data_IF_469655443670
#
_entry.id   IF_469655443670
#
_cell.length_a   1.000
_cell.length_b   1.000
_cell.length_c   1.000
_cell.angle_alpha   90.00
_cell.angle_beta   90.00
_cell.angle_gamma   90.00
#
_symmetry.space_group_name_H-M   'P 1'
#
loop_
_entity.id
_entity.type
_entity.pdbx_description
1 polymer ?
#
# COMPACT_ATOMS: atom_id res chain seq x y z
N UNK A 1 0.92 18.94 -12.60
CA UNK A 1 0.04 19.47 -11.42
C UNK A 1 1.07 17.96 -10.45
N UNK A 2 1.47 18.57 -9.59
CA UNK A 2 2.14 17.73 -9.03
C UNK A 2 1.70 17.15 -7.60
N UNK A 3 0.76 16.06 -7.72
CA UNK A 3 -0.11 15.54 -6.59
C UNK A 3 0.22 14.35 -6.45
N UNK A 4 0.33 13.36 -5.78
CA UNK A 4 0.47 12.43 -5.26
C UNK A 4 -0.38 11.34 -4.80
N UNK A 5 -1.21 10.13 -5.18
CA UNK A 5 -2.32 9.46 -4.27
C UNK A 5 -1.00 7.95 -3.47
N UNK A 6 -1.03 8.33 -2.43
CA UNK A 6 -0.47 7.35 -1.09
C UNK A 6 -1.86 6.86 -0.94
N UNK A 7 -1.33 5.40 -1.09
CA UNK A 7 -2.37 4.39 -0.52
C UNK A 7 -1.89 3.68 0.63
N UNK A 8 -3.01 3.18 1.58
CA UNK A 8 -2.33 2.87 2.83
C UNK A 8 -3.15 2.01 3.18
N UNK A 9 -2.90 0.20 3.77
CA UNK A 9 -3.69 -0.93 3.75
C UNK A 9 -3.05 -1.24 5.06
N UNK A 10 -4.16 -1.65 6.00
CA UNK A 10 -4.18 -2.62 7.05
C UNK A 10 -5.11 -4.12 6.82
N UNK A 11 -4.04 -4.91 6.25
CA UNK A 11 -4.75 -6.46 5.93
C UNK A 11 -5.03 -7.19 7.37
N UNK A 12 -6.44 -7.52 7.80
CA UNK A 12 -6.73 -7.65 9.59
C UNK A 12 -5.65 -9.41 9.43
N UNK A 13 -5.99 -10.14 8.25
CA UNK A 13 -6.01 -11.37 7.81
C UNK A 13 -4.96 -11.97 6.96
N UNK A 14 -3.80 -12.80 6.84
CA UNK A 14 -3.44 -13.14 6.10
C UNK A 14 -2.01 -12.39 5.89
N UNK A 15 -1.20 -13.97 5.55
CA UNK A 15 0.68 -13.00 5.38
C UNK A 15 0.44 -12.84 4.27
N UNK A 16 1.77 -11.77 3.49
CA UNK A 16 1.85 -10.98 1.90
C UNK A 16 2.07 -12.14 1.28
N UNK A 17 2.84 -13.57 1.59
CA UNK A 17 2.85 -14.29 1.16
C UNK A 17 1.35 -15.11 0.31
N UNK A 18 0.10 -14.49 0.76
CA UNK A 18 -0.68 -15.20 0.38
C UNK A 18 -1.44 -13.97 -1.30
N UNK A 19 -0.70 -13.37 -1.13
CA UNK A 19 -0.59 -12.03 -2.30
C UNK A 19 0.24 -12.28 -3.39
N UNK A 20 0.05 -13.49 -3.91
CA UNK A 20 1.14 -13.93 -5.45
C UNK A 20 0.02 -14.72 -6.18
N UNK A 21 0.56 -14.72 -7.59
CA UNK A 21 -0.02 -16.46 -8.29
C UNK A 21 -0.38 -17.39 -7.76
N UNK A 22 0.62 -18.25 -6.92
CA UNK A 22 0.80 -19.33 -6.39
C UNK A 22 -0.31 -19.23 -4.83
N UNK A 23 -0.29 -17.91 -4.93
CA UNK A 23 -0.83 -17.90 -2.22
C UNK A 23 -2.07 -18.13 -2.98
N UNK A 24 -2.58 -17.87 -1.44
CA UNK A 24 -4.35 -18.20 -1.42
C UNK A 24 -5.05 -17.17 -2.05
N UNK A 25 -4.94 -16.44 -2.33
CA UNK A 25 -5.73 -15.18 -2.60
C UNK A 25 -5.42 -15.22 -4.57
N UNK A 26 -4.29 -15.62 -4.56
CA UNK A 26 -4.00 -15.52 -6.49
C UNK A 26 -3.74 -14.69 -6.93
N UNK A 27 -4.11 -13.67 -6.36
CA UNK A 27 -3.46 -12.42 -6.78
C UNK A 27 -2.67 -11.56 -5.90
N UNK A 28 -1.74 -10.45 -7.03
CA UNK A 28 -0.69 -9.68 -5.75
C UNK A 28 -1.48 -8.31 -5.41
N UNK A 29 -1.03 -7.49 -4.13
CA UNK A 29 -1.81 -6.35 -4.13
C UNK A 29 -1.89 -5.35 -5.03
N UNK A 30 -0.97 -5.35 -6.11
CA UNK A 30 -0.82 -4.40 -7.02
C UNK A 30 -1.97 -4.49 -7.87
N UNK A 31 -2.29 -6.19 -8.39
CA UNK A 31 -3.22 -6.11 -9.28
C UNK A 31 -4.63 -6.25 -8.66
N UNK A 32 -4.97 -6.31 -7.38
CA UNK A 32 -6.36 -5.76 -6.56
C UNK A 32 -6.68 -3.87 -6.43
N UNK A 33 -5.36 -3.50 -6.39
CA UNK A 33 -5.20 -2.18 -6.27
C UNK A 33 -5.04 -1.22 -7.90
N UNK A 34 -5.54 -2.12 -9.28
CA UNK A 34 -5.19 -1.67 -10.46
C UNK A 34 -6.74 -0.65 -10.55
N UNK A 35 -7.94 -0.58 -10.14
CA UNK A 35 -8.62 -0.07 -10.48
C UNK A 35 -8.49 1.62 -9.59
N UNK A 36 -7.80 1.51 -8.30
CA UNK A 36 -7.35 2.82 -8.08
C UNK A 36 -6.44 3.21 -8.79
N UNK A 37 -5.36 2.70 -8.79
CA UNK A 37 -4.30 3.64 -9.68
C UNK A 37 -4.93 3.62 -11.07
N UNK A 38 -5.87 3.15 -11.84
CA UNK A 38 -6.29 3.41 -13.30
C UNK A 38 -7.33 5.47 -12.74
N UNK A 39 -7.74 4.79 -11.59
CA UNK A 39 -8.90 5.95 -10.96
C UNK A 39 -7.56 7.71 -10.74
N UNK A 40 -7.00 7.19 -10.58
CA UNK A 40 -5.57 8.12 -9.71
C UNK A 40 -4.77 8.91 -11.16
N UNK A 41 -4.37 8.13 -11.71
CA UNK A 41 -3.25 8.39 -13.14
C UNK A 41 -4.28 9.16 -14.30
N UNK A 42 -5.27 8.89 -14.59
CA UNK A 42 -6.61 9.35 -15.50
C UNK A 42 -6.16 10.42 -15.78
N UNK A 43 -6.07 10.55 -17.10
CA UNK A 43 -5.88 12.59 -17.24
C UNK A 43 -6.95 13.63 -16.94
N UNK A 44 -7.86 12.93 -16.54
CA UNK A 44 -9.21 14.36 -15.61
C UNK A 44 -8.38 13.87 -14.15
N UNK A 45 -7.82 13.02 -13.52
CA UNK A 45 -7.27 13.68 -12.17
C UNK A 45 -5.74 13.86 -12.13
N UNK A 46 -4.64 12.61 -13.14
CA UNK A 46 -3.34 13.62 -13.22
C UNK A 46 -2.20 13.39 -11.81
N UNK A 47 -2.63 12.04 -10.73
CA UNK A 47 -2.02 12.11 -9.98
C UNK A 47 -1.34 10.63 -10.01
N UNK A 48 0.50 10.77 -9.88
CA UNK A 48 1.08 10.05 -9.40
C UNK A 48 0.88 8.67 -8.50
N UNK A 49 0.31 8.10 -8.82
CA UNK A 49 0.25 6.42 -7.57
C UNK A 49 1.33 5.91 -7.42
N UNK A 50 1.42 6.43 -6.06
CA UNK A 50 2.33 6.22 -5.10
C UNK A 50 2.75 4.15 -4.98
N UNK A 51 3.81 3.83 -4.82
CA UNK A 51 3.86 2.48 -4.07
C UNK A 51 3.03 2.65 -2.75
N UNK A 52 1.90 1.51 -2.77
CA UNK A 52 0.99 1.45 -1.56
C UNK A 52 1.88 1.03 -0.19
N UNK A 53 1.47 1.67 0.88
CA UNK A 53 2.01 0.93 2.11
C UNK A 53 1.24 -0.18 2.95
N UNK A 54 1.77 -1.13 2.93
CA UNK A 54 0.66 -2.50 3.34
C UNK A 54 1.28 -3.02 4.32
N UNK A 55 0.33 -3.19 5.69
CA UNK A 55 0.89 -3.93 6.63
C UNK A 55 -0.35 -5.33 6.73
N UNK A 56 0.56 -6.62 6.69
CA UNK A 56 -0.64 -7.93 7.12
C UNK A 56 -0.40 -8.05 8.47
N UNK A 57 -1.37 -9.01 8.66
CA UNK A 57 -1.67 -9.82 9.72
C UNK A 57 -1.90 -8.90 10.90
N UNK A 58 -2.66 -7.85 10.91
CA UNK A 58 -3.18 -6.54 11.87
C UNK A 58 -3.85 -6.70 12.80
N UNK A 59 -4.70 -8.06 12.47
CA UNK A 59 -5.36 -8.98 13.64
C UNK A 59 -4.68 -9.33 14.82
N UNK A 60 -3.25 -9.44 14.47
CA UNK A 60 -2.70 -10.09 15.93
C UNK A 60 -1.76 -8.66 16.61
N UNK A 61 -1.31 -7.71 16.07
CA UNK A 61 -0.24 -7.38 16.39
C UNK A 61 -0.17 -6.21 17.73
N UNK A 62 0.56 -6.42 18.54
CA UNK A 62 0.85 -5.49 19.90
C UNK A 62 0.94 -3.72 19.42
N UNK A 63 0.39 -3.42 20.80
CA UNK A 63 0.32 -2.13 20.78
C UNK A 63 1.46 -1.52 20.08
N UNK A 64 2.97 -1.84 20.58
CA UNK A 64 4.17 -1.77 20.50
C UNK A 64 4.74 -1.73 19.04
N UNK A 65 4.08 -2.96 18.19
CA UNK A 65 4.12 -3.15 16.86
C UNK A 65 3.39 -2.40 15.90
N UNK A 66 2.47 -1.89 16.29
CA UNK A 66 1.96 -0.66 16.00
C UNK A 66 2.16 0.68 15.80
N UNK A 67 3.11 1.29 17.03
CA UNK A 67 3.15 2.28 17.16
C UNK A 67 4.48 2.25 16.38
N UNK A 68 5.36 0.98 15.90
CA UNK A 68 6.65 1.17 15.45
C UNK A 68 6.04 1.15 13.92
N UNK A 69 5.39 0.78 13.50
CA UNK A 69 4.55 0.45 11.96
C UNK A 69 4.38 1.76 11.98
N UNK A 70 3.30 3.10 12.43
CA UNK A 70 3.31 4.08 12.72
C UNK A 70 4.50 4.65 12.44
N UNK A 71 5.48 4.54 13.06
CA UNK A 71 6.85 5.37 13.07
C UNK A 71 7.46 5.19 11.25
N UNK A 72 7.55 3.80 11.37
CA UNK A 72 7.90 3.37 9.80
C UNK A 72 7.12 4.48 8.43
N UNK A 73 5.90 4.12 8.47
CA UNK A 73 4.99 5.08 7.59
C UNK A 73 5.33 6.31 7.84
N UNK A 74 5.65 7.22 8.89
CA UNK A 74 5.87 8.46 9.04
C UNK A 74 7.34 8.24 7.84
N UNK A 75 8.12 7.56 8.47
CA UNK A 75 9.29 7.94 7.59
C UNK A 75 9.23 7.58 6.10
N UNK A 76 8.38 6.83 5.92
CA UNK A 76 7.82 5.84 4.17
C UNK A 76 7.54 7.42 3.52
N UNK A 77 6.54 7.93 4.15
CA UNK A 77 5.93 8.95 3.54
C UNK A 77 6.84 10.39 3.15
N UNK A 78 8.04 10.42 4.70
CA UNK A 78 8.59 11.81 4.64
C UNK A 78 9.60 11.83 3.57
N UNK A 79 10.10 10.08 3.51
CA UNK A 79 11.60 9.73 2.70
C UNK A 79 10.76 9.39 0.88
N UNK A 80 9.55 9.31 0.59
CA UNK A 80 9.38 9.36 -0.59
C UNK A 80 9.78 10.46 -1.88
N UNK A 81 11.32 9.52 -2.81
CA UNK A 81 11.45 10.43 -3.64
C UNK A 81 10.27 9.52 -4.75
N UNK A 82 9.60 10.39 -5.69
CA UNK A 82 8.87 10.21 -6.56
C UNK A 82 10.26 8.81 -7.70
N UNK A 83 9.72 8.04 -7.65
CA UNK A 83 10.02 7.01 -8.49
C UNK A 83 9.52 7.56 -9.89
N UNK A 84 9.71 8.41 -10.79
CA UNK A 84 10.07 8.62 -12.14
C UNK A 84 9.24 7.27 -13.49
#
# INVERSE_FOLDING_TARGET
MNRSLQVVLHIPFGPAESYQPSGYNRYTMEELLKPIQATATNPFIGMTFMTPYILHGVGDVTDEQLAQNAAEYVKYVTNQSVTV
#
